data_IF_304031338678
#
_entry.id   IF_304031338678
#
_cell.length_a   1.000
_cell.length_b   1.000
_cell.length_c   1.000
_cell.angle_alpha   90.00
_cell.angle_beta   90.00
_cell.angle_gamma   90.00
#
_symmetry.space_group_name_H-M   'P 1'
#
loop_
_entity.id
_entity.type
_entity.pdbx_description
1 polymer ?
#
# COMPACT_ATOMS: atom_id res chain seq x y z
N UNK A 1 -6.67 20.96 -22.12
CA UNK A 1 -6.19 19.83 -21.61
C UNK A 1 -5.49 18.67 -22.14
N UNK A 2 -4.33 18.34 -21.31
CA UNK A 2 -3.70 17.45 -21.75
C UNK A 2 -3.76 16.04 -22.44
N UNK A 3 -4.58 15.74 -21.65
CA UNK A 3 -5.11 14.14 -21.90
C UNK A 3 -4.50 13.13 -20.80
N UNK A 4 -3.56 13.39 -20.09
CA UNK A 4 -2.73 13.51 -18.89
C UNK A 4 -3.69 12.37 -17.49
N UNK A 5 -4.61 12.64 -17.66
CA UNK A 5 -6.21 11.83 -16.64
C UNK A 5 -6.30 10.54 -16.92
N UNK A 6 -5.92 10.26 -18.19
CA UNK A 6 -6.44 8.67 -18.92
C UNK A 6 -4.65 8.20 -18.80
N UNK A 7 -2.83 8.62 -19.22
CA UNK A 7 -2.26 8.16 -19.11
C UNK A 7 -0.82 8.00 -17.93
N UNK A 8 -1.70 9.27 -17.08
CA UNK A 8 -0.76 9.16 -15.59
C UNK A 8 -1.30 8.76 -14.18
N UNK A 9 -0.90 7.85 -13.90
CA UNK A 9 -1.83 7.23 -12.81
C UNK A 9 -1.31 7.89 -11.38
N UNK A 10 -1.80 8.47 -10.40
CA UNK A 10 -1.06 9.23 -9.42
C UNK A 10 -1.70 8.31 -8.45
N UNK A 11 -0.94 7.95 -7.03
CA UNK A 11 -1.39 7.29 -6.12
C UNK A 11 -0.50 8.06 -4.52
N UNK A 12 -1.65 8.25 -3.90
CA UNK A 12 -1.01 8.76 -2.40
C UNK A 12 -1.30 7.48 -1.65
N UNK A 13 -0.25 7.12 -0.72
CA UNK A 13 -0.15 6.02 0.31
C UNK A 13 0.99 5.99 1.19
N UNK A 14 0.92 5.53 2.31
CA UNK A 14 2.15 5.24 3.22
C UNK A 14 1.97 3.88 3.35
N UNK A 15 3.36 3.54 3.79
CA UNK A 15 3.90 1.93 3.57
C UNK A 15 3.01 0.94 4.68
N UNK A 16 2.53 1.33 5.88
CA UNK A 16 1.65 0.54 6.81
C UNK A 16 0.44 1.68 7.02
N UNK A 17 -0.52 1.31 7.37
CA UNK A 17 -1.46 1.73 8.91
C UNK A 17 -0.87 1.59 10.03
N UNK A 18 -1.43 2.65 11.04
CA UNK A 18 -1.29 3.22 12.28
C UNK A 18 -2.41 2.57 13.10
N UNK A 19 -2.20 2.29 14.30
CA UNK A 19 -2.52 1.86 15.63
C UNK A 19 -3.73 2.83 15.55
N UNK A 20 -4.96 2.47 15.54
CA UNK A 20 -6.26 3.44 15.76
C UNK A 20 -6.17 4.02 17.42
N UNK A 21 -5.47 3.21 18.06
CA UNK A 21 -5.07 3.53 19.57
C UNK A 21 -3.82 3.89 19.83
N UNK A 22 -3.77 5.27 20.50
CA UNK A 22 -2.52 5.67 20.95
C UNK A 22 -1.77 5.00 22.11
N UNK A 23 -1.62 4.93 21.84
CA UNK A 23 -0.02 4.09 23.04
C UNK A 23 1.45 4.99 23.96
N UNK A 24 1.52 5.06 24.75
CA UNK A 24 2.85 5.71 25.51
C UNK A 24 3.92 5.07 26.26
N UNK A 25 4.45 4.18 25.36
CA UNK A 25 5.88 3.42 25.21
C UNK A 25 6.88 4.48 25.23
N UNK A 26 7.74 4.01 26.44
CA UNK A 26 8.79 4.30 26.49
C UNK A 26 9.78 4.30 25.33
N UNK A 27 10.83 5.48 25.05
CA UNK A 27 11.59 5.22 23.57
C UNK A 27 12.91 4.37 24.42
N UNK A 28 13.40 3.32 23.91
CA UNK A 28 14.39 3.04 23.63
C UNK A 28 16.02 3.96 23.60
N UNK A 29 15.74 4.84 23.10
CA UNK A 29 16.33 5.96 22.19
C UNK A 29 17.16 5.37 21.35
N UNK A 30 16.70 4.56 20.23
CA UNK A 30 17.16 3.69 19.26
C UNK A 30 16.54 4.48 18.20
N UNK A 31 17.50 5.03 17.03
CA UNK A 31 17.31 4.96 15.60
C UNK A 31 16.90 6.57 15.51
N UNK A 32 16.60 7.10 14.16
CA UNK A 32 16.55 8.58 14.16
C UNK A 32 15.22 9.25 14.21
N UNK A 33 15.48 10.61 14.80
CA UNK A 33 14.33 11.10 15.63
C UNK A 33 13.42 9.90 17.03
N UNK A 34 14.14 8.99 17.37
CA UNK A 34 14.31 8.26 18.71
C UNK A 34 14.02 9.67 20.08
N UNK A 35 12.72 9.75 20.92
CA UNK A 35 13.75 11.00 22.73
C UNK A 35 14.41 10.01 23.29
N UNK A 36 14.97 10.81 24.37
CA UNK A 36 16.00 9.98 24.94
C UNK A 36 15.34 8.41 25.75
N UNK A 37 16.08 7.72 25.87
CA UNK A 37 16.15 6.44 26.67
C UNK A 37 15.04 6.83 27.79
N UNK A 38 13.92 6.21 28.12
CA UNK A 38 13.06 6.44 28.65
C UNK A 38 11.94 7.74 28.39
N UNK A 39 12.03 8.10 28.08
CA UNK A 39 11.31 9.54 26.93
C UNK A 39 9.37 8.69 26.97
N UNK A 40 8.39 8.93 27.34
CA UNK A 40 7.26 8.40 27.34
C UNK A 40 6.42 9.61 26.61
N UNK A 41 6.34 8.92 25.17
CA UNK A 41 5.27 9.97 24.40
C UNK A 41 4.31 9.68 23.82
N UNK A 42 3.17 10.34 23.52
CA UNK A 42 1.89 9.70 22.56
C UNK A 42 2.22 9.18 21.21
N UNK A 43 2.08 8.12 20.74
CA UNK A 43 2.49 7.26 19.79
C UNK A 43 1.07 6.32 18.82
N UNK A 44 1.47 6.19 18.02
CA UNK A 44 0.52 5.08 16.69
C UNK A 44 1.69 3.81 16.39
N UNK A 45 1.57 2.88 16.93
CA UNK A 45 2.65 1.76 16.04
C UNK A 45 2.30 1.64 14.44
N UNK A 46 3.19 0.89 14.11
CA UNK A 46 2.91 0.25 12.84
C UNK A 46 2.00 -1.17 12.91
N UNK A 47 0.92 -1.02 12.00
CA UNK A 47 -0.66 -1.15 11.89
C UNK A 47 -0.36 -2.39 10.52
N UNK A 48 0.21 -2.99 10.10
CA UNK A 48 0.23 -3.82 8.54
C UNK A 48 -1.26 -4.36 8.13
N UNK A 49 -2.30 -4.83 8.95
CA UNK A 49 -3.51 -5.39 9.56
C UNK A 49 -4.51 -4.63 8.08
N UNK A 50 -4.73 -3.00 8.09
CA UNK A 50 -5.17 -1.73 7.39
C UNK A 50 -4.66 -0.92 7.01
N UNK A 51 -4.95 -0.26 6.09
CA UNK A 51 -4.11 0.90 5.33
C UNK A 51 -5.54 1.29 4.02
N UNK A 52 -5.28 2.41 4.12
CA UNK A 52 -5.90 3.63 2.94
C UNK A 52 -4.94 3.85 1.67
N UNK A 53 -5.31 3.99 0.69
CA UNK A 53 -4.59 4.39 -0.74
C UNK A 53 -5.91 5.55 -1.29
N UNK A 54 -5.15 5.91 -2.18
CA UNK A 54 -5.89 7.52 -2.78
C UNK A 54 -5.01 6.83 -4.80
N UNK A 55 -6.05 6.76 -5.27
CA UNK A 55 -6.01 6.70 -6.44
C UNK A 55 -6.45 7.55 -7.34
N UNK A 56 -5.72 8.36 -8.53
CA UNK A 56 -6.12 8.92 -9.58
C UNK A 56 -5.66 9.11 -10.68
N UNK A 57 -5.97 9.25 -12.13
CA UNK A 57 -5.96 9.20 -13.45
C UNK A 57 -5.49 7.83 -14.08
N UNK A 58 -5.14 7.54 -14.80
CA UNK A 58 -4.46 6.59 -15.44
C UNK A 58 -5.65 5.96 -15.98
N UNK A 59 -7.07 6.59 -16.42
CA UNK A 59 -7.80 6.01 -16.73
C UNK A 59 -8.80 5.37 -15.76
N UNK A 60 -8.75 5.74 -14.62
CA UNK A 60 -9.37 5.36 -13.45
C UNK A 60 -10.80 5.76 -13.43
N UNK A 61 -11.44 4.78 -13.17
CA UNK A 61 -13.10 5.72 -12.75
C UNK A 61 -12.77 6.12 -11.09
N UNK A 62 -12.55 7.57 -11.01
CA UNK A 62 -12.67 8.23 -9.80
C UNK A 62 -14.13 8.47 -9.20
N UNK A 63 -13.92 8.63 -7.63
CA UNK A 63 -15.28 9.09 -6.75
C UNK A 63 -15.83 7.60 -6.39
N UNK A 64 -14.98 6.44 -6.46
CA UNK A 64 -15.50 4.98 -5.73
C UNK A 64 -14.60 4.93 -4.76
N UNK A 65 -15.29 4.44 -3.90
CA UNK A 65 -14.60 3.61 -2.85
C UNK A 65 -14.81 2.53 -2.86
N UNK A 66 -13.38 1.72 -3.05
CA UNK A 66 -13.21 -0.45 -2.88
C UNK A 66 -12.71 -0.52 -1.85
N UNK A 67 -13.15 -1.30 -1.17
CA UNK A 67 -12.82 -2.50 0.23
C UNK A 67 -13.35 -1.58 1.36
N UNK A 68 -13.91 -2.19 2.84
CA UNK A 68 -13.87 -1.41 3.74
C UNK A 68 -12.83 -2.26 4.94
N UNK A 69 -12.92 -1.45 6.03
CA UNK A 69 -12.53 -1.42 7.21
C UNK A 69 -13.53 -1.57 8.04
N UNK A 70 -13.23 -2.38 9.34
CA UNK A 70 -14.57 -2.42 10.62
C UNK A 70 -14.56 -0.67 11.13
N UNK A 71 -15.00 -0.81 11.86
CA UNK A 71 -15.86 0.79 12.27
C UNK A 71 -14.58 1.72 13.11
N UNK A 72 -13.69 0.68 13.08
CA UNK A 72 -12.56 0.71 13.95
C UNK A 72 -10.90 1.49 13.30
N UNK A 73 -11.25 1.17 12.28
CA UNK A 73 -10.21 0.71 10.83
C UNK A 73 -9.17 -0.12 11.28
N UNK A 74 -9.15 -0.99 12.45
CA UNK A 74 -8.43 -1.79 12.20
C UNK A 74 -7.97 -3.26 11.57
N UNK A 75 -9.24 -3.94 10.92
CA UNK A 75 -9.04 -4.88 10.15
C UNK A 75 -10.25 -4.64 8.94
N UNK A 76 -9.47 -5.28 7.39
CA UNK A 76 -10.41 -5.23 6.76
C UNK A 76 -11.65 -6.42 6.69
N UNK A 77 -12.52 -6.09 6.34
CA UNK A 77 -13.73 -6.54 6.31
C UNK A 77 -14.47 -6.93 4.75
N UNK A 78 -14.01 -5.85 4.07
CA UNK A 78 -14.59 -5.83 2.87
C UNK A 78 -13.71 -5.89 1.41
N UNK A 79 -13.48 -6.70 0.50
CA UNK A 79 -12.33 -6.85 -0.60
C UNK A 79 -10.99 -6.39 0.37
N UNK A 80 -10.79 -7.66 0.62
CA UNK A 80 -8.53 -7.29 0.80
C UNK A 80 -8.16 -7.85 -0.13
N UNK A 81 -7.09 -6.57 -0.17
CA UNK A 81 -6.01 -5.97 -1.23
C UNK A 81 -4.86 -6.29 -0.67
N UNK A 82 -4.05 -7.03 -0.81
CA UNK A 82 -2.72 -7.15 -0.39
C UNK A 82 -1.54 -6.02 -1.17
N UNK A 83 -0.67 -5.77 -0.87
CA UNK A 83 0.72 -5.66 -1.21
C UNK A 83 1.54 -6.21 -2.67
N UNK A 84 0.85 -7.08 -3.15
CA UNK A 84 1.00 -7.90 -4.57
C UNK A 84 -0.24 -7.69 -5.56
N UNK A 85 -1.55 -7.22 -4.95
CA UNK A 85 -2.99 -7.01 -6.04
C UNK A 85 -2.28 -5.20 -6.43
N UNK A 86 -1.73 -4.63 -5.54
CA UNK A 86 -0.98 -3.04 -5.50
C UNK A 86 -0.12 -3.18 -6.65
N UNK A 87 0.99 -4.16 -6.48
CA UNK A 87 1.95 -4.15 -7.73
C UNK A 87 1.49 -4.40 -8.56
N UNK A 88 0.25 -5.63 -8.90
CA UNK A 88 -0.44 -5.99 -10.03
C UNK A 88 -0.89 -4.70 -10.99
N UNK A 89 -1.76 -4.38 -10.07
CA UNK A 89 -2.32 -2.92 -10.31
C UNK A 89 -1.35 -1.68 -10.99
N UNK A 90 -0.33 -1.54 -10.50
CA UNK A 90 0.62 -0.70 -11.43
C UNK A 90 1.23 -1.05 -12.67
N UNK A 91 1.40 -2.29 -12.12
CA UNK A 91 2.14 -3.34 -13.80
C UNK A 91 1.34 -3.50 -14.85
N UNK A 92 0.23 -3.43 -14.39
CA UNK A 92 -1.30 -3.40 -15.32
C UNK A 92 -1.36 -2.02 -16.39
N UNK A 93 -1.14 -1.28 -15.36
CA UNK A 93 -1.11 0.28 -15.94
C UNK A 93 0.27 0.44 -16.75
N UNK A 94 1.19 0.43 -16.18
CA UNK A 94 2.28 0.43 -17.23
C UNK A 94 2.49 -0.52 -18.27
N UNK A 95 2.03 -1.24 -18.63
CA UNK A 95 1.35 -2.15 -19.84
C UNK A 95 2.87 -3.27 -19.51
N UNK A 96 3.23 -3.45 -18.08
CA UNK A 96 3.86 -4.33 -17.60
C UNK A 96 3.31 -5.98 -18.18
N UNK A 97 4.05 -7.03 -18.76
CA UNK A 97 3.56 -8.46 -18.53
C UNK A 97 4.22 -8.98 -16.64
N UNK A 98 3.38 -8.89 -16.16
CA UNK A 98 3.69 -9.05 -14.64
C UNK A 98 3.80 -10.87 -14.00
N UNK A 99 2.95 -11.29 -15.15
CA UNK A 99 2.39 -12.27 -14.99
C UNK A 99 3.96 -13.30 -15.22
N UNK A 100 4.49 -12.81 -16.50
CA UNK A 100 5.73 -13.90 -16.70
C UNK A 100 6.96 -12.91 -16.09
N UNK A 101 7.49 -11.67 -15.79
CA UNK A 101 8.64 -11.19 -15.50
C UNK A 101 9.08 -11.50 -14.32
N UNK A 102 10.05 -11.78 -14.36
CA UNK A 102 11.05 -11.88 -12.95
C UNK A 102 12.69 -11.67 -13.29
N UNK A 103 13.06 -11.05 -12.19
CA UNK A 103 14.53 -10.43 -12.07
C UNK A 103 15.51 -12.05 -11.20
N UNK A 104 16.66 -12.20 -11.77
CA UNK A 104 18.06 -12.95 -11.29
C UNK A 104 17.86 -11.94 -9.89
N UNK A 105 17.83 -12.69 -8.69
CA UNK A 105 18.97 -12.16 -7.48
C UNK A 105 20.59 -12.60 -7.99
N UNK A 106 21.32 -12.18 -6.70
CA UNK A 106 22.97 -12.61 -6.87
C UNK A 106 22.76 -13.64 -6.79
N UNK A 107 21.98 -15.01 -6.51
CA UNK A 107 22.17 -16.62 -6.75
C UNK A 107 21.83 -16.73 -8.00
N UNK A 108 21.24 -16.19 -9.01
CA UNK A 108 20.98 -16.69 -10.34
C UNK A 108 19.28 -17.17 -10.48
N UNK A 109 19.01 -16.96 -9.05
CA UNK A 109 17.59 -17.41 -8.61
C UNK A 109 16.47 -16.52 -9.50
N UNK A 110 15.44 -16.76 -10.34
CA UNK A 110 14.24 -15.95 -10.85
C UNK A 110 13.56 -15.65 -9.57
N UNK A 111 12.93 -14.64 -9.30
CA UNK A 111 12.13 -13.85 -8.64
C UNK A 111 11.57 -13.09 -9.39
N UNK A 112 9.97 -13.71 -9.32
CA UNK A 112 9.21 -12.78 -9.71
C UNK A 112 8.67 -11.39 -9.35
N UNK A 113 8.51 -10.66 -9.97
CA UNK A 113 8.59 -9.41 -9.54
C UNK A 113 7.02 -8.74 -8.72
N UNK A 114 6.06 -9.92 -9.13
CA UNK A 114 4.84 -10.31 -8.37
C UNK A 114 4.25 -11.67 -8.32
N UNK A 115 4.46 -11.75 -7.14
CA UNK A 115 4.21 -13.68 -6.67
C UNK A 115 3.05 -14.06 -6.81
N UNK A 116 1.87 -13.37 -5.99
CA UNK A 116 0.19 -13.63 -5.77
C UNK A 116 -0.65 -13.07 -5.74
N UNK A 117 -0.68 -11.75 -6.40
CA UNK A 117 -1.06 -10.45 -6.73
C UNK A 117 -2.45 -10.60 -7.68
N UNK A 118 -3.43 -10.06 -8.26
CA UNK A 118 -4.07 -9.85 -9.29
C UNK A 118 -4.34 -8.45 -9.32
N UNK A 119 -4.86 -7.61 -10.68
CA UNK A 119 -5.01 -6.06 -10.56
C UNK A 119 -6.43 -5.83 -9.78
N UNK A 120 -6.28 -4.80 -9.07
CA UNK A 120 -7.64 -3.95 -8.38
C UNK A 120 -8.31 -3.74 -10.09
N UNK A 121 -9.64 -5.01 -10.20
CA UNK A 121 -10.17 -4.50 -11.60
C UNK A 121 -11.02 -3.44 -11.50
N UNK A 122 -11.41 -3.26 -10.05
CA UNK A 122 -12.63 -1.86 -10.08
C UNK A 122 -12.41 -0.50 -10.26
N UNK A 123 -11.27 -0.45 -10.35
CA UNK A 123 -10.41 0.69 -10.82
C UNK A 123 -10.98 1.14 -12.19
N UNK A 124 -10.89 0.41 -12.76
CA UNK A 124 -11.55 0.66 -14.27
C UNK A 124 -12.63 0.31 -14.58
N UNK A 125 -13.71 -0.26 -13.91
CA UNK A 125 -15.29 -0.43 -13.62
C UNK A 125 -16.03 0.55 -14.14
#
# INVERSE_FOLDING_TARGET
QRGLDREVMVIVTGEFGRTPRISHVASSGGGVASGVVGTVQPGRDHWPQAGSMLIAGGGVRTGQVIGATDARGEEVIERLMSPQDFLATIYTHLGVDYEHTSFLNFSGRPVPIVRNGSPVRELWS
#
